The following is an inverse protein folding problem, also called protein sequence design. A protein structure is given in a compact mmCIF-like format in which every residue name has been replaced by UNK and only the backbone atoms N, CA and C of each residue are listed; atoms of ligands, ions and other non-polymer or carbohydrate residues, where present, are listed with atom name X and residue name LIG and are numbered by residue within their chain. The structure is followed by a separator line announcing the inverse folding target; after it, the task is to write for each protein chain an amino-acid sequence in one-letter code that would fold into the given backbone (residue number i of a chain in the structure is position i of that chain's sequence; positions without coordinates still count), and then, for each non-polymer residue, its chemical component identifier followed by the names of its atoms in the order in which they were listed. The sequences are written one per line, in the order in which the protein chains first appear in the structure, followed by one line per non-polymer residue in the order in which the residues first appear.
data_IF_542307251793
#
_entry.id   IF_542307251793
#
_cell.length_a   1.000
_cell.length_b   1.000
_cell.length_c   1.000
_cell.angle_alpha   90.00
_cell.angle_beta   90.00
_cell.angle_gamma   90.00
#
_symmetry.space_group_name_H-M   'P 1'
#
loop_
_entity.id
_entity.type
_entity.pdbx_description
1 polymer ?
#
# COMPACT_ATOMS: atom_id res chain seq x y z
N UNK A 1 6.13 18.81 -18.13
CA UNK A 1 6.09 17.22 -18.81
C UNK A 1 4.57 17.13 -19.15
N UNK A 2 4.06 16.54 -19.81
CA UNK A 2 2.58 15.64 -19.12
C UNK A 2 2.97 14.34 -18.60
N UNK A 3 2.54 13.89 -17.90
CA UNK A 3 2.28 12.30 -17.22
C UNK A 3 2.68 11.38 -18.19
N UNK A 4 2.20 10.97 -19.09
CA UNK A 4 2.47 10.28 -20.49
C UNK A 4 3.45 10.69 -20.81
N UNK A 5 4.03 11.80 -21.44
CA UNK A 5 5.60 12.03 -21.65
C UNK A 5 6.71 11.20 -20.52
N UNK A 6 6.68 11.56 -19.23
CA UNK A 6 7.20 11.25 -18.20
C UNK A 6 7.56 9.30 -18.02
N UNK A 7 6.24 8.94 -18.63
CA UNK A 7 6.23 7.60 -18.51
C UNK A 7 6.51 6.64 -19.64
N UNK A 8 6.25 7.18 -20.75
CA UNK A 8 6.97 6.99 -22.22
C UNK A 8 8.79 7.05 -21.81
N UNK A 9 8.91 8.01 -21.38
CA UNK A 9 10.94 8.37 -20.96
C UNK A 9 11.10 7.28 -20.14
N UNK A 10 10.45 6.60 -19.04
CA UNK A 10 10.49 5.57 -17.99
C UNK A 10 10.74 3.99 -18.87
N UNK A 11 9.66 3.70 -20.28
CA UNK A 11 10.02 2.93 -21.10
C UNK A 11 11.37 3.01 -21.79
N UNK A 12 11.93 3.70 -22.09
CA UNK A 12 12.66 3.95 -22.94
C UNK A 12 13.78 3.47 -22.03
N UNK A 13 13.94 3.07 -20.68
CA UNK A 13 15.16 2.74 -19.89
C UNK A 13 14.77 0.76 -19.83
N UNK A 14 13.90 0.18 -20.34
CA UNK A 14 13.40 -1.12 -20.47
C UNK A 14 14.69 -2.05 -20.65
N UNK A 15 14.43 -3.23 -20.80
CA UNK A 15 15.27 -3.94 -21.31
C UNK A 15 16.56 -4.14 -19.91
N UNK A 16 16.50 -3.81 -18.95
CA UNK A 16 18.10 -3.63 -18.26
C UNK A 16 17.65 -4.38 -16.89
N UNK A 17 18.50 -4.64 -16.24
CA UNK A 17 18.34 -5.43 -14.57
C UNK A 17 17.10 -4.89 -13.51
N UNK A 18 16.47 -3.61 -14.17
CA UNK A 18 15.23 -3.10 -13.12
C UNK A 18 14.37 -3.40 -13.54
N UNK A 19 14.15 -3.85 -14.78
CA UNK A 19 12.73 -4.89 -15.69
C UNK A 19 12.59 -5.81 -14.16
N UNK A 20 13.23 -6.72 -13.65
CA UNK A 20 13.05 -7.51 -12.94
C UNK A 20 13.08 -7.28 -11.40
N UNK A 21 13.85 -6.07 -11.15
CA UNK A 21 13.09 -5.73 -9.89
C UNK A 21 11.69 -5.04 -9.70
N UNK A 22 11.60 -4.49 -10.78
CA UNK A 22 10.43 -3.76 -10.71
C UNK A 22 9.21 -5.16 -11.18
N UNK A 23 9.39 -6.32 -11.72
CA UNK A 23 8.50 -7.19 -12.04
C UNK A 23 8.35 -8.08 -10.47
N UNK A 24 9.48 -8.28 -10.00
CA UNK A 24 9.36 -8.95 -8.21
C UNK A 24 8.53 -7.59 -7.71
N UNK A 25 9.08 -7.03 -7.40
CA UNK A 25 8.08 -5.40 -6.22
C UNK A 25 6.73 -5.70 -6.48
N UNK A 26 6.44 -5.46 -7.95
CA UNK A 26 4.70 -5.77 -8.02
C UNK A 26 4.09 -6.67 -7.88
N UNK A 27 4.81 -8.03 -8.26
CA UNK A 27 4.28 -9.27 -8.02
C UNK A 27 4.40 -9.57 -6.00
N UNK A 28 5.14 -9.41 -5.00
CA UNK A 28 5.20 -8.91 -3.68
C UNK A 28 4.44 -8.28 -3.72
N UNK A 29 4.15 -7.30 -4.07
CA UNK A 29 2.34 -6.23 -4.01
C UNK A 29 1.21 -6.69 -4.13
N UNK A 30 1.27 -7.79 -5.29
CA UNK A 30 0.06 -8.46 -5.35
C UNK A 30 -0.78 -8.59 -4.22
N UNK A 31 -2.08 -8.51 -4.16
CA UNK A 31 -2.87 -8.24 -3.67
C UNK A 31 -2.69 -8.36 -2.12
N UNK A 32 -1.95 -7.33 -1.79
CA UNK A 32 -0.81 -6.96 -0.27
C UNK A 32 -0.63 -7.98 0.53
N UNK A 33 -0.07 -9.62 -0.57
CA UNK A 33 0.26 -10.46 -0.05
C UNK A 33 1.50 -9.90 1.00
N UNK A 34 2.54 -9.12 0.79
CA UNK A 34 3.93 -8.96 1.72
C UNK A 34 2.88 -8.17 3.06
N UNK A 35 2.16 -7.44 3.23
CA UNK A 35 1.19 -6.95 4.05
C UNK A 35 0.75 -7.55 4.78
N UNK A 36 0.51 -8.91 4.06
CA UNK A 36 -0.59 -9.80 4.95
C UNK A 36 0.06 -10.63 5.37
N UNK A 37 1.48 -11.05 4.75
CA UNK A 37 2.67 -11.90 5.93
C UNK A 37 2.78 -10.97 7.24
N UNK A 38 3.10 -9.58 6.81
CA UNK A 38 3.73 -8.42 8.05
C UNK A 38 2.39 -8.60 9.03
N UNK A 39 1.09 -8.51 8.56
CA UNK A 39 -0.10 -8.96 9.61
C UNK A 39 0.22 -9.96 10.72
N UNK A 40 0.67 -11.24 9.69
CA UNK A 40 0.46 -12.38 10.13
C UNK A 40 1.59 -12.79 11.74
N UNK A 41 2.81 -12.14 11.35
CA UNK A 41 4.31 -11.93 12.16
C UNK A 41 3.94 -11.35 13.63
N UNK A 42 3.22 -9.61 13.13
CA UNK A 42 2.65 -9.07 14.26
C UNK A 42 1.85 -9.64 15.18
N UNK A 43 1.01 -10.34 14.32
CA UNK A 43 -0.24 -11.55 15.04
C UNK A 43 -0.08 -12.01 16.33
N UNK A 44 1.52 -12.79 15.75
CA UNK A 44 2.15 -13.82 16.80
C UNK A 44 3.15 -13.01 18.02
N UNK A 45 3.42 -11.69 18.33
CA UNK A 45 4.07 -11.15 18.86
C UNK A 45 2.68 -10.61 20.09
N UNK A 46 2.51 -10.47 20.96
CA UNK A 46 1.69 -10.16 22.28
C UNK A 46 1.57 -9.10 22.30
N UNK A 47 2.79 -8.25 21.85
CA UNK A 47 3.07 -6.73 21.75
C UNK A 47 2.55 -5.96 20.78
N UNK A 48 2.58 -6.30 19.36
CA UNK A 48 1.98 -5.70 18.11
C UNK A 48 0.82 -6.67 18.03
N UNK A 49 -0.08 -7.40 18.18
CA UNK A 49 -1.36 -8.18 18.00
C UNK A 49 -2.19 -6.70 17.87
N UNK A 50 -2.49 -5.28 18.75
CA UNK A 50 -3.52 -4.66 18.26
C UNK A 50 -3.35 -4.16 16.89
N UNK A 51 -1.94 -3.54 16.66
CA UNK A 51 -1.13 -3.17 15.44
C UNK A 51 -1.98 -4.08 14.00
N UNK A 52 -1.45 -5.65 14.22
CA UNK A 52 -1.71 -6.39 13.23
C UNK A 52 -3.51 -6.40 12.98
N UNK A 53 -4.33 -6.57 14.03
CA UNK A 53 -5.56 -6.32 13.85
C UNK A 53 -6.09 -5.40 13.03
N UNK A 54 -5.67 -3.96 13.59
CA UNK A 54 -5.41 -2.89 12.89
C UNK A 54 -5.12 -3.23 11.36
N UNK A 55 -4.38 -3.23 10.94
CA UNK A 55 -3.78 -3.67 9.61
C UNK A 55 -4.77 -4.29 8.66
N UNK A 56 -5.24 -5.70 9.42
CA UNK A 56 -5.97 -6.44 8.90
C UNK A 56 -7.48 -5.61 8.39
N UNK A 57 -7.87 -5.03 9.44
CA UNK A 57 -9.09 -4.19 9.08
C UNK A 57 -9.03 -2.95 8.48
N UNK A 58 -7.80 -2.12 8.32
CA UNK A 58 -7.48 -1.36 7.29
C UNK A 58 -7.27 -1.77 5.81
N UNK A 59 -6.79 -3.11 5.25
CA UNK A 59 -6.84 -3.86 4.17
C UNK A 59 -7.78 -4.28 3.51
N UNK A 60 -8.86 -4.33 4.48
CA UNK A 60 -10.43 -4.84 3.79
C UNK A 60 -11.09 -3.48 3.76
N UNK A 61 -10.84 -2.14 4.21
CA UNK A 61 -11.63 -1.05 4.14
C UNK A 61 -10.98 -0.53 3.09
N UNK A 62 -9.21 -1.12 2.63
CA UNK A 62 -8.66 -0.21 1.52
C UNK A 62 -9.48 -1.06 0.62
N UNK A 63 -9.83 -2.16 0.34
CA UNK A 63 -10.31 -2.88 -0.34
C UNK A 63 -11.84 -2.30 -0.81
N UNK A 64 -12.68 -2.05 -0.14
CA UNK A 64 -13.67 -1.42 -0.58
C UNK A 64 -13.38 -0.02 -0.91
N UNK A 65 -12.95 0.86 -0.25
CA UNK A 65 -12.62 1.76 -0.79
C UNK A 65 -12.12 2.50 -1.83
N UNK A 66 -10.51 1.78 -1.50
CA UNK A 66 -9.68 2.06 -2.77
C UNK A 66 -10.49 1.46 -4.44
N UNK A 67 -10.76 0.13 -4.31
CA UNK A 67 -10.89 -0.72 -5.60
C UNK A 67 -12.76 -0.72 -5.65
N UNK A 68 -13.19 -0.60 -4.65
CA UNK A 68 -14.61 -1.19 -4.35
C UNK A 68 -15.55 0.36 -4.83
N UNK A 69 -15.02 1.80 -4.84
CA UNK A 69 -15.90 2.81 -4.81
C UNK A 69 -14.21 3.95 -5.36
N UNK A 70 -13.82 4.33 -5.00
CA UNK A 70 -13.12 5.44 -5.86
C UNK A 70 -12.78 4.97 -7.17
N UNK A 71 -12.53 3.83 -7.45
CA UNK A 71 -11.95 3.48 -8.79
C UNK A 71 -12.99 3.51 -9.89
N UNK A 72 -14.73 3.20 -9.29
CA UNK A 72 -15.65 3.35 -9.88
C UNK A 72 -15.87 4.69 -10.38
N UNK A 73 -16.40 5.42 -9.09
CA UNK A 73 -16.23 7.28 -9.51
C UNK A 73 -15.27 7.78 -10.15
N UNK A 74 -13.88 7.27 -10.17
CA UNK A 74 -13.14 8.14 -10.86
C UNK A 74 -12.78 7.69 -12.63
N UNK A 75 -13.24 6.57 -12.76
CA UNK A 75 -13.41 5.93 -14.31
C UNK A 75 -12.48 6.15 -15.00
N UNK A 76 -10.90 6.03 -14.58
CA UNK A 76 -10.29 6.79 -15.00
C UNK A 76 -9.43 6.05 -16.09
N UNK A 77 -9.27 5.77 -17.62
CA UNK A 77 -8.15 4.60 -18.17
C UNK A 77 -7.09 4.78 -17.61
N UNK A 78 -6.58 3.64 -17.81
CA UNK A 78 -4.59 3.06 -17.61
C UNK A 78 -3.99 4.10 -18.98
N UNK A 79 -2.56 4.41 -18.41
CA UNK A 79 -1.61 4.56 -19.69
C UNK A 79 -1.50 3.31 -20.73
N UNK A 80 -1.25 2.36 -20.54
CA UNK A 80 -1.62 1.49 -20.67
C UNK A 80 -2.89 1.13 -21.86
N UNK A 81 -4.30 1.65 -21.50
CA UNK A 81 -5.04 1.69 -22.63
C UNK A 81 -5.64 2.69 -22.93
N UNK A 82 -4.46 3.61 -23.09
CA UNK A 82 -4.60 4.62 -24.43
C UNK A 82 -3.67 5.01 -24.55
N UNK A 83 -2.40 4.31 -24.85
CA UNK A 83 -0.98 4.17 -25.52
C UNK A 83 -0.61 2.61 -25.47
N UNK A 84 -1.22 2.20 -26.63
CA UNK A 84 -1.41 0.59 -27.37
C UNK A 84 -0.24 0.31 -27.66
N UNK A 85 0.59 1.51 -28.19
CA UNK A 85 2.10 1.14 -29.11
C UNK A 85 3.38 0.62 -28.04
N UNK A 86 2.93 0.70 -26.86
CA UNK A 86 4.00 0.72 -25.65
C UNK A 86 4.21 -1.11 -25.66
N UNK A 87 5.48 -1.53 -25.60
CA UNK A 87 5.60 -3.27 -25.21
C UNK A 87 5.47 -3.34 -23.66
N UNK A 88 4.99 -4.02 -23.40
CA UNK A 88 4.53 -4.24 -21.86
C UNK A 88 5.49 -5.14 -21.52
N UNK A 89 5.95 -4.98 -20.16
CA UNK A 89 6.06 -5.98 -19.18
C UNK A 89 5.15 -7.47 -18.72
N UNK A 90 3.82 -6.44 -18.55
CA UNK A 90 3.01 -7.52 -18.03
C UNK A 90 1.68 -6.69 -18.99
N UNK A 91 0.72 -7.62 -19.12
CA UNK A 91 -0.55 -7.49 -19.34
C UNK A 91 -1.31 -6.22 -18.90
N UNK A 92 -2.20 -5.32 -19.06
CA UNK A 92 -2.58 -4.02 -19.13
C UNK A 92 -3.86 -4.63 -17.86
N UNK A 93 -3.70 -4.18 -16.77
CA UNK A 93 -5.16 -4.87 -15.65
C UNK A 93 -6.21 -3.96 -16.45
N UNK A 94 -7.59 -4.99 -16.33
CA UNK A 94 -9.05 -4.52 -16.81
C UNK A 94 -9.42 -3.45 -16.42
N UNK A 95 -9.05 -3.23 -14.84
CA UNK A 95 -9.79 -2.03 -13.85
C UNK A 95 -9.36 -0.54 -13.66
N UNK A 96 -10.18 0.24 -13.25
CA UNK A 96 -9.48 1.83 -13.76
C UNK A 96 -8.22 1.84 -13.65
N UNK A 97 -7.46 3.18 -13.21
CA UNK A 97 -6.62 3.56 -13.06
C UNK A 97 -6.20 4.27 -11.60
N UNK A 98 -7.17 4.68 -11.28
CA UNK A 98 -7.33 5.90 -10.17
C UNK A 98 -8.08 5.16 -8.65
N UNK A 99 -7.48 5.35 -7.87
CA UNK A 99 -5.65 5.28 -7.31
C UNK A 99 -5.26 4.25 -7.75
N UNK A 100 -4.14 4.00 -7.43
CA UNK A 100 -3.15 2.80 -7.64
C UNK A 100 -3.35 1.82 -6.34
N UNK A 101 -4.20 0.71 -6.79
CA UNK A 101 -4.04 -0.39 -5.50
C UNK A 101 -3.11 -0.30 -4.79
N UNK A 102 -2.19 -0.91 -5.82
CA UNK A 102 -1.01 -1.25 -4.81
C UNK A 102 -0.19 -0.47 -4.01
N UNK A 103 -0.64 0.55 -4.59
CA UNK A 103 0.44 1.71 -3.56
C UNK A 103 -0.59 1.84 -2.51
N UNK A 104 -1.98 2.60 -2.46
CA UNK A 104 -2.88 2.69 -1.93
C UNK A 104 -3.02 1.61 -0.30
N UNK A 105 -3.10 0.07 -0.69
CA UNK A 105 -2.56 -1.30 0.26
C UNK A 105 -1.58 -1.11 1.04
N UNK A 106 -0.25 -0.47 -0.05
CA UNK A 106 1.14 -0.20 0.95
C UNK A 106 1.03 0.99 1.56
N UNK A 107 0.61 1.91 1.83
CA UNK A 107 0.36 3.00 2.33
C UNK A 107 -0.24 2.81 3.50
N UNK A 108 -1.81 2.71 3.16
CA UNK A 108 -2.74 1.62 4.46
C UNK A 108 -1.78 1.57 5.16
N UNK A 109 -0.99 -0.07 5.22
CA UNK A 109 -0.46 -0.40 6.17
C UNK A 109 0.74 0.67 7.13
N UNK A 110 1.31 1.42 6.25
CA UNK A 110 2.14 2.64 6.56
C UNK A 110 1.35 3.58 7.53
N UNK A 111 0.11 4.01 7.20
CA UNK A 111 -0.76 4.91 8.07
C UNK A 111 -1.15 4.16 9.39
N UNK A 112 -1.12 3.02 9.55
CA UNK A 112 -1.25 2.41 10.60
C UNK A 112 -0.01 2.40 11.48
N UNK A 113 1.07 1.77 11.02
CA UNK A 113 2.46 1.85 11.43
C UNK A 113 2.49 3.20 12.08
N UNK A 114 2.14 4.24 11.66
CA UNK A 114 2.61 5.69 12.17
C UNK A 114 1.50 6.10 12.96
N UNK A 115 0.26 5.75 12.83
CA UNK A 115 -0.56 6.10 13.89
C UNK A 115 -0.33 5.23 15.17
N UNK A 116 -0.06 3.57 14.96
CA UNK A 116 0.37 3.34 16.38
C UNK A 116 1.63 3.29 16.88
N UNK A 117 2.44 4.88 16.58
CA UNK A 117 3.61 4.73 16.63
C UNK A 117 5.10 3.67 16.48
N UNK A 118 4.46 2.75 15.62
CA UNK A 118 5.40 1.55 15.26
C UNK A 118 6.24 1.97 14.08
N UNK A 119 7.33 3.15 15.05
CA UNK A 119 8.34 4.10 13.83
C UNK A 119 9.58 3.08 12.90
N UNK A 120 9.97 2.15 13.61
CA UNK A 120 11.19 0.84 13.42
C UNK A 120 10.10 0.29 12.63
N UNK A 121 8.77 -0.20 12.67
CA UNK A 121 8.67 -0.98 11.83
C UNK A 121 8.15 -0.38 10.22
N UNK A 122 7.97 0.84 10.33
CA UNK A 122 6.91 1.98 9.58
C UNK A 122 8.55 2.05 8.61
N UNK A 123 9.62 2.39 9.15
CA UNK A 123 10.86 2.51 8.64
C UNK A 123 11.12 1.47 7.98
N UNK A 124 10.90 0.24 8.05
CA UNK A 124 11.72 -0.70 7.40
C UNK A 124 10.73 -0.87 6.09
N UNK A 125 9.31 -0.78 6.18
CA UNK A 125 8.26 -1.35 5.43
C UNK A 125 8.49 0.27 4.26
N UNK A 126 8.61 1.36 4.37
CA UNK A 126 8.77 2.35 3.62
C UNK A 126 9.86 2.28 2.32
N UNK A 127 11.13 1.54 1.92
CA UNK A 127 11.47 1.30 1.24
C UNK A 127 10.73 0.11 0.09
N UNK A 128 10.03 -0.43 0.76
CA UNK A 128 9.34 -1.49 0.13
C UNK A 128 7.97 -1.25 -0.10
N UNK A 129 7.34 0.06 0.42
CA UNK A 129 6.59 0.40 -0.37
C UNK A 129 6.33 1.63 -1.36
N UNK A 130 7.70 2.32 -1.14
CA UNK A 130 7.86 2.70 -2.39
C UNK A 130 8.82 2.14 -3.34
N UNK A 131 9.07 0.96 -3.30
CA UNK A 131 8.88 0.08 -4.86
C UNK A 131 7.95 -0.48 -5.35
N UNK A 132 7.33 -0.62 -4.39
CA UNK A 132 5.87 -1.25 -5.18
C UNK A 132 5.54 -0.04 -5.78
N UNK A 133 5.07 1.20 -5.28
CA UNK A 133 4.27 2.22 -5.73
C UNK A 133 5.29 2.38 -7.21
N UNK A 134 6.87 2.99 -7.38
CA UNK A 134 7.35 3.13 -8.18
C UNK A 134 7.40 2.49 -9.25
N UNK A 135 7.45 0.90 -8.80
CA UNK A 135 7.15 -0.55 -10.20
C UNK A 135 5.84 0.05 -10.94
N UNK A 136 4.92 0.61 -10.23
CA UNK A 136 3.34 0.82 -11.26
C UNK A 136 3.76 1.63 -12.01
N UNK A 137 4.69 3.02 -11.58
CA UNK A 137 5.25 3.68 -13.21
C UNK A 137 5.55 3.04 -14.09
N UNK A 138 6.79 2.64 -13.87
CA UNK A 138 8.12 1.76 -14.51
C UNK A 138 6.69 0.65 -15.32
N UNK A 139 6.44 0.12 -14.83
CA UNK A 139 5.28 -1.45 -15.45
C UNK A 139 4.53 -0.40 -16.55
N UNK A 140 4.48 0.81 -16.71
CA UNK A 140 3.28 1.47 -17.14
C UNK A 140 2.16 1.17 -16.85
N UNK A 141 1.38 0.99 -15.72
CA UNK A 141 0.36 0.44 -15.39
C UNK A 141 -1.08 1.63 -14.34
N UNK A 142 -0.01 2.44 -14.36
CA UNK A 142 -0.25 3.83 -13.59
C UNK A 142 0.06 4.80 -13.67
N UNK A 143 -0.50 6.10 -13.90
CA UNK A 143 -0.21 7.70 -14.22
C UNK A 143 0.51 7.96 -12.83
N UNK A 144 1.38 8.89 -12.25
CA UNK A 144 2.24 9.41 -11.43
C UNK A 144 0.76 9.97 -10.24
N UNK A 145 -0.14 10.76 -10.42
CA UNK A 145 -1.25 11.09 -9.87
C UNK A 145 -2.27 10.05 -9.16
N UNK A 146 -2.16 8.71 -9.82
CA UNK A 146 -2.67 7.33 -9.69
C UNK A 146 -2.36 7.60 -8.20
N UNK A 147 -0.74 7.03 -8.40
CA UNK A 147 0.22 6.79 -7.20
C UNK A 147 0.35 7.50 -5.92
N UNK A 148 0.48 8.84 -6.85
CA UNK A 148 0.36 9.88 -5.20
C UNK A 148 -1.26 10.12 -4.21
N UNK A 149 -2.58 9.54 -5.08
CA UNK A 149 -3.60 9.13 -4.96
C UNK A 149 -3.62 8.35 -4.11
N UNK A 150 -3.05 7.22 -4.59
CA UNK A 150 -2.58 5.93 -3.70
C UNK A 150 -1.87 6.21 -2.36
N UNK A 151 -1.12 6.80 -2.30
CA UNK A 151 -0.18 7.26 -1.03
C UNK A 151 -0.73 8.13 -0.08
N UNK A 152 -1.98 8.63 -0.50
CA UNK A 152 -3.09 10.08 0.31
C UNK A 152 -4.23 9.23 1.19
N UNK A 153 -4.79 8.47 0.28
CA UNK A 153 -5.79 7.69 0.55
C UNK A 153 -5.32 6.33 1.16
N UNK A 154 -4.31 6.10 1.27
CA UNK A 154 -3.60 4.65 1.95
C UNK A 154 -3.56 5.32 3.26
N UNK A 155 -2.95 6.10 3.58
CA UNK A 155 -2.39 7.17 4.50
C UNK A 155 -3.94 7.14 5.15
N UNK A 156 -4.73 7.92 4.75
CA UNK A 156 -6.19 8.66 5.77
C UNK A 156 -6.70 7.16 5.93
N UNK A 157 -6.69 5.99 5.05
CA UNK A 157 -7.30 4.75 5.45
C UNK A 157 -6.81 3.99 6.68
N UNK A 158 -5.71 3.97 6.54
CA UNK A 158 -4.61 3.61 7.53
C UNK A 158 -4.74 4.07 8.93
N UNK A 159 -4.15 5.30 8.93
CA UNK A 159 -4.32 6.24 10.13
C UNK A 159 -5.49 6.89 10.63
N UNK A 160 -6.90 6.78 9.91
CA UNK A 160 -8.38 6.80 10.21
C UNK A 160 -8.44 5.89 10.85
N UNK A 161 -8.28 4.26 9.82
CA UNK A 161 -9.05 3.13 10.94
C UNK A 161 -8.36 2.57 12.21
N UNK A 162 -6.83 3.11 12.73
CA UNK A 162 -6.51 2.99 13.84
C UNK A 162 -7.04 4.11 14.56
N UNK A 163 -7.24 4.83 14.72
CA UNK A 163 -8.13 6.02 15.17
C UNK A 163 -9.65 5.61 15.93
N UNK A 164 -10.20 4.61 14.38
CA UNK A 164 -11.29 4.54 14.86
C UNK A 164 -11.89 3.15 15.79
N UNK A 165 -10.72 2.55 15.52
CA UNK A 165 -10.71 1.16 16.65
C UNK A 165 -10.26 1.94 17.91
N UNK A 166 -9.66 2.80 18.26
CA UNK A 166 -9.26 3.22 19.62
C UNK A 166 -10.79 3.47 20.55
N UNK A 167 -11.40 4.22 19.58
CA UNK A 167 -12.98 4.21 19.92
C UNK A 167 -14.10 3.37 20.90
N UNK A 168 -13.33 1.91 19.88
CA UNK A 168 -14.36 0.71 20.17
C UNK A 168 -13.25 0.22 21.84
N UNK A 169 -14.04 0.28 22.72
CA UNK A 169 -13.37 0.03 24.44
C UNK A 169 -12.52 -1.16 24.49
N UNK A 170 -13.08 -2.68 24.02
CA UNK A 170 -12.39 -3.56 23.55
C UNK A 170 -10.68 -3.48 23.26
N UNK A 171 -10.88 -2.47 21.91
CA UNK A 171 -10.07 -2.61 21.66
C UNK A 171 -8.79 -1.97 21.95
N UNK A 172 -9.05 -0.65 22.79
CA UNK A 172 -8.54 0.26 23.43
C UNK A 172 -7.85 -0.52 24.80
N UNK A 173 -8.66 -1.28 25.44
CA UNK A 173 -8.21 -1.90 26.37
C UNK A 173 -7.10 -3.19 26.10
N UNK A 174 -7.47 -4.03 25.15
CA UNK A 174 -6.54 -4.83 24.24
C UNK A 174 -4.37 -4.08 23.70
N UNK A 175 -4.82 -3.04 23.53
CA UNK A 175 -3.76 -1.98 23.43
C UNK A 175 -3.34 -1.33 24.76
N UNK A 176 -3.95 -0.91 25.54
CA UNK A 176 -3.80 -0.41 26.92
C UNK A 176 -2.26 -1.96 27.64
N UNK A 177 -3.19 -2.99 27.56
CA UNK A 177 -2.40 -3.86 28.12
C UNK A 177 -1.17 -4.05 27.24
N UNK A 178 -1.02 -3.88 26.28
CA UNK A 178 0.41 -4.68 25.21
C UNK A 178 1.03 -3.53 25.71
N UNK A 179 0.81 -2.04 26.04
CA UNK A 179 1.79 -1.18 26.19
C UNK A 179 2.57 -1.32 27.42
N UNK A 180 1.70 -1.92 28.84
CA UNK A 180 1.82 -2.32 29.74
C UNK A 180 2.91 -3.39 29.95
N UNK A 181 2.43 -4.63 29.39
CA UNK A 181 3.50 -6.06 29.53
C UNK A 181 4.83 -5.41 28.47
N UNK A 182 4.77 -3.86 27.95
CA UNK A 182 5.97 -3.83 27.16
C UNK A 182 7.02 -3.18 28.48
N UNK A 183 6.28 -2.42 29.30
CA UNK A 183 7.20 -1.38 30.12
C UNK A 183 7.74 -2.24 31.56
N UNK A 184 6.96 -3.50 31.67
CA UNK A 184 7.80 -4.68 32.67
C UNK A 184 8.54 -4.96 32.14
N UNK A 185 8.93 -5.19 30.70
CA UNK A 185 9.90 -6.25 30.35
C UNK A 185 11.12 -5.39 30.33
N UNK A 186 10.98 -3.69 29.77
CA UNK A 186 12.25 -3.19 30.06
C UNK A 186 12.65 -2.47 31.33
N UNK A 187 12.02 -2.90 32.58
CA UNK A 187 12.40 -2.64 33.89
C UNK A 187 12.80 -3.50 34.44
#
# INVERSE_FOLDING_TARGET
MSEMSFLLSLQALHGTFFDSIMMAATRVGNAGEIWIALAAVLLCLKKTRPVSIAIIVSLFADLFISNGLLKFLFARPRPCAIETGVSMLQACPPSFSFPSGHTAVSFTVLGVLLASREFKIALAALPVALLIAFSRLWLFAHFPTDVLGGVAVGLVIGYGTWHLLLLIPAFKRLWNRSNREEALTQA
#
